data_IF_980824810835
#
_entry.id   IF_980824810835
#
_cell.length_a   1.000
_cell.length_b   1.000
_cell.length_c   1.000
_cell.angle_alpha   90.00
_cell.angle_beta   90.00
_cell.angle_gamma   90.00
#
_symmetry.space_group_name_H-M   'P 1'
#
loop_
_entity.id
_entity.type
_entity.pdbx_description
1 polymer ?
#
# COMPACT_ATOMS: atom_id res chain seq x y z
N UNK A 1 7.22 44.21 -0.83
CA UNK A 1 7.05 43.96 -2.41
C UNK A 1 7.42 42.97 -2.84
N UNK A 2 7.13 41.76 -3.25
CA UNK A 2 7.75 40.20 -2.95
C UNK A 2 7.29 40.17 -4.60
N UNK A 3 8.76 39.83 -5.31
CA UNK A 3 8.63 39.62 -6.66
C UNK A 3 8.45 38.02 -7.43
N UNK A 4 7.06 38.49 -7.81
CA UNK A 4 6.20 37.02 -8.68
C UNK A 4 7.86 36.69 -9.93
N UNK A 5 8.30 35.42 -9.53
CA UNK A 5 9.05 35.11 -10.72
C UNK A 5 8.17 34.31 -11.87
N UNK A 6 8.05 35.09 -12.98
CA UNK A 6 7.42 34.55 -14.01
C UNK A 6 7.78 32.93 -14.39
N UNK A 7 8.55 32.41 -14.09
CA UNK A 7 9.08 31.09 -14.18
C UNK A 7 7.94 29.83 -13.28
N UNK A 8 7.30 30.01 -12.29
CA UNK A 8 6.49 29.69 -11.40
C UNK A 8 4.92 29.75 -11.42
N UNK A 9 4.75 28.76 -12.83
CA UNK A 9 3.02 29.05 -12.57
C UNK A 9 2.34 28.37 -11.48
N UNK A 10 1.36 29.54 -10.92
CA UNK A 10 0.46 29.71 -9.54
C UNK A 10 0.00 28.30 -10.00
N UNK A 11 0.15 27.03 -8.72
CA UNK A 11 -0.45 25.96 -8.57
C UNK A 11 -2.09 25.81 -8.69
N UNK A 12 -2.30 26.96 -8.07
CA UNK A 12 -3.86 27.31 -8.03
C UNK A 12 -4.52 27.01 -9.71
N UNK A 13 -3.98 27.79 -10.45
CA UNK A 13 -4.71 27.92 -12.05
C UNK A 13 -3.85 26.66 -12.77
N UNK A 14 -3.67 25.65 -11.87
CA UNK A 14 -2.59 23.96 -13.09
C UNK A 14 -4.12 23.88 -13.52
N UNK A 15 -3.86 23.52 -14.57
CA UNK A 15 -5.13 22.44 -15.22
C UNK A 15 -4.91 20.97 -14.93
N UNK A 16 -6.41 20.75 -14.78
CA UNK A 16 -6.52 19.53 -13.65
C UNK A 16 -6.10 18.12 -14.51
N UNK A 17 -5.23 17.59 -13.94
CA UNK A 17 -5.01 16.36 -14.72
C UNK A 17 -6.28 15.72 -15.51
N UNK A 18 -5.90 14.96 -17.25
CA UNK A 18 -7.06 14.04 -17.42
C UNK A 18 -7.08 12.72 -16.78
N UNK A 19 -8.56 12.15 -16.79
CA UNK A 19 -8.64 10.99 -15.80
C UNK A 19 -7.74 10.04 -15.99
N UNK A 20 -6.97 9.70 -17.23
CA UNK A 20 -6.10 8.76 -17.21
C UNK A 20 -4.82 9.10 -16.09
N UNK A 21 -3.92 10.54 -16.37
CA UNK A 21 -3.62 10.85 -15.57
C UNK A 21 -3.45 11.11 -13.93
N UNK A 22 -4.73 11.48 -13.53
CA UNK A 22 -5.05 11.15 -12.51
C UNK A 22 -5.64 10.29 -11.58
N UNK A 23 -5.82 8.74 -12.55
CA UNK A 23 -5.31 7.41 -12.24
C UNK A 23 -4.18 6.79 -12.10
N UNK A 24 -3.61 7.30 -12.60
CA UNK A 24 -2.14 6.96 -12.57
C UNK A 24 -1.74 7.49 -11.40
N UNK A 25 -1.75 8.54 -11.04
CA UNK A 25 -0.88 9.94 -9.90
C UNK A 25 -1.44 8.76 -8.62
N UNK A 26 -2.97 8.38 -8.72
CA UNK A 26 -3.25 7.53 -7.38
C UNK A 26 -3.02 6.10 -7.35
N UNK A 27 -2.96 5.29 -8.54
CA UNK A 27 -2.36 4.01 -8.80
C UNK A 27 -0.75 4.10 -7.94
N UNK A 28 0.14 5.04 -8.76
CA UNK A 28 2.01 4.91 -8.04
C UNK A 28 1.79 5.31 -6.85
N UNK A 29 0.87 6.40 -6.01
CA UNK A 29 0.86 6.79 -4.88
C UNK A 29 0.43 5.55 -3.72
N UNK A 30 -0.57 4.57 -4.57
CA UNK A 30 -1.08 3.46 -3.63
C UNK A 30 0.23 2.51 -4.17
N UNK A 31 0.70 1.92 -5.35
CA UNK A 31 1.99 1.38 -5.26
C UNK A 31 3.04 1.52 -4.23
N UNK A 32 3.36 3.12 -3.92
CA UNK A 32 4.72 3.12 -3.08
C UNK A 32 4.10 3.22 -2.13
N UNK A 33 3.00 3.34 -1.67
CA UNK A 33 2.61 3.34 -0.10
C UNK A 33 2.71 1.60 0.36
N UNK A 34 2.69 1.01 -0.75
CA UNK A 34 2.18 -0.81 -0.33
C UNK A 34 3.85 -0.95 -0.47
N UNK A 35 4.64 -0.87 -1.37
CA UNK A 35 5.86 -1.16 -1.34
C UNK A 35 6.83 -0.52 -0.47
N UNK A 36 6.73 0.53 -0.01
CA UNK A 36 7.20 0.84 1.52
C UNK A 36 7.01 0.02 2.52
N UNK A 37 5.49 -0.43 2.61
CA UNK A 37 5.05 -0.94 3.92
C UNK A 37 5.32 -2.45 3.77
N UNK A 38 5.61 -2.92 2.39
CA UNK A 38 6.62 -4.51 2.29
C UNK A 38 8.39 -4.36 3.31
N UNK A 39 8.69 -3.34 2.10
CA UNK A 39 10.11 -3.36 2.30
C UNK A 39 10.92 -2.83 3.80
N UNK A 40 9.46 -2.58 4.56
CA UNK A 40 10.21 -1.94 6.17
C UNK A 40 10.18 -3.05 6.87
N UNK A 41 9.74 -4.44 6.48
CA UNK A 41 10.13 -5.67 7.53
C UNK A 41 11.75 -6.40 7.45
N UNK A 42 11.84 -6.75 8.66
CA UNK A 42 13.26 -7.22 8.88
C UNK A 42 13.98 -8.15 8.17
N UNK A 43 13.11 -8.75 7.48
CA UNK A 43 13.82 -10.02 6.83
C UNK A 43 12.85 -10.35 6.05
N UNK A 44 13.61 -11.39 4.43
CA UNK A 44 12.99 -11.48 3.19
C UNK A 44 11.51 -12.38 3.79
N UNK A 45 11.55 -12.92 5.19
CA UNK A 45 10.62 -13.75 5.05
C UNK A 45 9.12 -13.09 5.51
N UNK A 46 9.66 -11.92 6.60
CA UNK A 46 8.63 -11.15 7.03
C UNK A 46 7.87 -10.44 5.73
N UNK A 47 8.98 -9.84 4.68
CA UNK A 47 8.56 -9.42 3.80
C UNK A 47 7.52 -10.13 2.70
N UNK A 48 7.98 -11.22 2.97
CA UNK A 48 7.02 -12.59 1.97
C UNK A 48 5.77 -12.68 3.06
N UNK A 49 5.64 -12.99 4.04
CA UNK A 49 4.36 -12.36 4.99
C UNK A 49 3.36 -11.31 4.84
N UNK A 50 4.23 -10.09 4.50
CA UNK A 50 3.68 -8.77 5.16
C UNK A 50 2.72 -8.99 3.18
N UNK A 51 3.50 -9.66 2.24
CA UNK A 51 3.10 -9.59 0.63
C UNK A 51 2.01 -10.66 0.99
N UNK A 52 2.30 -11.62 1.18
CA UNK A 52 0.66 -12.71 1.29
C UNK A 52 -0.59 -12.24 2.38
N UNK A 53 -0.30 -11.14 2.75
CA UNK A 53 -1.33 -10.40 3.86
C UNK A 53 -1.79 -9.43 2.98
N UNK A 54 -0.95 -9.08 2.61
CA UNK A 54 -1.22 -8.03 1.12
C UNK A 54 -2.22 -8.33 0.13
N UNK A 55 -2.05 -9.23 -0.12
CA UNK A 55 -2.61 -10.00 -1.06
C UNK A 55 -4.53 -10.47 -0.63
N UNK A 56 -3.86 -11.42 0.78
CA UNK A 56 -5.41 -11.60 1.36
C UNK A 56 -6.44 -10.44 1.42
N UNK A 57 -5.69 -8.90 1.66
CA UNK A 57 -6.47 -7.76 1.75
C UNK A 57 -7.20 -8.02 0.33
N UNK A 58 -6.42 -7.92 -0.69
CA UNK A 58 -7.31 -7.13 -1.99
C UNK A 58 -7.40 -8.11 -3.14
N UNK A 59 -7.26 -9.37 -2.82
CA UNK A 59 -7.38 -10.47 -3.80
C UNK A 59 -6.81 -11.74 -2.86
N UNK A 60 -8.55 -12.08 -2.53
CA UNK A 60 -8.13 -13.61 -1.55
C UNK A 60 -7.64 -14.75 -2.22
N UNK A 61 -8.47 -14.45 -4.02
CA UNK A 61 -8.54 -15.74 -4.37
C UNK A 61 -7.08 -15.96 -4.88
N UNK A 62 -6.02 -15.24 -5.01
CA UNK A 62 -4.39 -15.28 -5.89
C UNK A 62 -3.59 -15.86 -4.65
N UNK A 63 -4.11 -16.46 -3.40
CA UNK A 63 -3.68 -17.33 -2.47
C UNK A 63 -4.13 -18.45 -2.15
N UNK A 64 -5.47 -19.02 -2.78
CA UNK A 64 -6.13 -20.05 -3.08
C UNK A 64 -7.27 -19.87 -1.38
N UNK A 65 -7.66 -18.68 -1.37
CA UNK A 65 -8.44 -18.39 -0.23
C UNK A 65 -7.94 -18.47 0.91
N UNK A 66 -6.80 -18.83 1.25
CA UNK A 66 -6.33 -19.06 2.61
C UNK A 66 -6.54 -17.98 3.53
N UNK A 67 -7.09 -18.93 4.62
CA UNK A 67 -7.50 -17.46 5.87
C UNK A 67 -6.23 -17.63 6.33
N UNK A 68 -6.58 -15.70 7.49
CA UNK A 68 -4.87 -15.46 8.19
C UNK A 68 -4.76 -16.37 8.75
N UNK A 69 -5.26 -17.27 9.50
CA UNK A 69 -5.09 -18.69 10.73
C UNK A 69 -4.17 -19.25 9.99
N UNK A 70 -4.48 -20.07 8.54
CA UNK A 70 -3.47 -20.97 7.71
C UNK A 70 -2.07 -19.98 7.78
N UNK A 71 -1.94 -18.66 7.13
CA UNK A 71 -0.60 -17.86 6.83
C UNK A 71 -0.19 -18.32 8.07
N UNK A 72 -0.68 -17.79 9.16
CA UNK A 72 0.53 -17.49 10.51
C UNK A 72 0.62 -18.50 10.92
N UNK A 73 0.07 -20.08 10.36
CA UNK A 73 0.60 -20.89 10.80
C UNK A 73 2.06 -22.00 9.85
N UNK A 74 1.66 -21.35 8.48
CA UNK A 74 2.75 -21.63 7.97
C UNK A 74 3.99 -20.67 7.77
N UNK A 75 3.88 -19.69 8.63
CA UNK A 75 5.10 -18.84 9.00
C UNK A 75 5.59 -18.49 10.65
N UNK A 76 5.15 -19.85 11.22
CA UNK A 76 5.05 -20.00 12.55
C UNK A 76 5.25 -18.80 13.83
N UNK A 77 3.83 -17.81 13.04
CA UNK A 77 2.80 -16.61 13.89
C UNK A 77 1.90 -16.77 14.06
N UNK A 78 1.43 -16.40 15.29
CA UNK A 78 0.46 -16.38 15.97
C UNK A 78 -0.98 -15.86 14.74
N UNK A 79 -2.29 -16.02 15.00
CA UNK A 79 -3.57 -15.33 14.50
C UNK A 79 -3.41 -13.94 15.14
N UNK A 80 -2.84 -13.37 16.30
CA UNK A 80 -3.31 -12.39 16.32
C UNK A 80 -2.16 -11.40 15.85
N UNK A 81 -0.79 -12.19 15.46
CA UNK A 81 0.05 -11.20 14.92
C UNK A 81 0.04 -11.22 13.22
N UNK A 82 -0.78 -11.80 12.65
CA UNK A 82 -1.02 -11.61 11.13
C UNK A 82 -2.31 -10.66 11.02
N UNK A 83 -3.32 -10.92 11.99
CA UNK A 83 -4.39 -9.95 11.97
C UNK A 83 -4.08 -8.73 12.40
N UNK A 84 -3.09 -8.08 13.44
CA UNK A 84 -2.61 -6.90 13.38
C UNK A 84 -1.72 -6.57 12.48
N UNK A 85 -1.05 -6.79 11.36
CA UNK A 85 -0.70 -7.05 10.22
C UNK A 85 -1.64 -6.37 8.95
N UNK A 86 -2.89 -6.99 9.50
CA UNK A 86 -3.72 -7.04 8.09
C UNK A 86 -4.47 -5.75 8.60
N UNK A 87 -4.53 -5.48 9.56
CA UNK A 87 -5.30 -3.93 9.99
C UNK A 87 -3.89 -3.12 9.62
N UNK A 88 -2.73 -2.92 10.25
CA UNK A 88 -1.41 -2.37 9.55
C UNK A 88 -1.35 -1.81 8.12
N UNK A 89 -1.70 -3.27 7.32
CA UNK A 89 -1.93 -2.97 5.55
C UNK A 89 -2.91 -1.74 5.36
N UNK A 90 -4.32 -2.03 6.28
CA UNK A 90 -5.65 -1.51 5.94
C UNK A 90 -5.18 0.60 5.91
N UNK A 91 -4.57 0.74 7.59
CA UNK A 91 -4.42 2.05 7.57
C UNK A 91 -3.55 2.37 7.03
N UNK A 92 -2.03 1.64 6.65
CA UNK A 92 -0.98 2.63 5.73
C UNK A 92 -1.64 2.42 4.11
N UNK A 93 -2.39 1.63 3.59
CA UNK A 93 -2.90 1.75 2.34
C UNK A 93 -4.54 2.80 2.19
N UNK A 94 -4.99 2.83 3.22
CA UNK A 94 -6.07 3.85 3.12
C UNK A 94 -7.58 2.90 2.61
N UNK A 95 -7.19 1.21 2.76
CA UNK A 95 -8.38 0.27 2.32
C UNK A 95 -9.12 -0.04 3.35
N UNK A 96 -10.36 0.73 4.17
CA UNK A 96 -11.25 0.15 5.03
C UNK A 96 -11.99 -0.80 4.30
#
# INVERSE_FOLDING_TARGET
MKTNNPNHPDPFFAESPDACTAARLIANAVLARLLIWQADAPSLEDRGLRTTVALYCVRPDLIAAATLEEIGDRTGRTKQWVHALADSFRLTTGIS
#
